data_IF_140024101394
#
_entry.id   IF_140024101394
#
_cell.length_a   1.000
_cell.length_b   1.000
_cell.length_c   1.000
_cell.angle_alpha   90.00
_cell.angle_beta   90.00
_cell.angle_gamma   90.00
#
_symmetry.space_group_name_H-M   'P 1'
#
loop_
_entity.id
_entity.type
_entity.pdbx_description
1 polymer ?
#
# COMPACT_ATOMS: atom_id res chain seq x y z
N UNK A 1 56.53 -49.19 26.28
CA UNK A 1 54.89 -49.33 25.77
C UNK A 1 54.06 -49.39 26.11
N UNK A 2 53.47 -48.16 26.97
CA UNK A 2 53.33 -47.04 25.96
C UNK A 2 52.05 -47.09 25.09
N UNK A 3 51.01 -47.23 25.97
CA UNK A 3 49.95 -45.84 26.41
C UNK A 3 49.17 -45.53 25.61
N UNK A 4 47.34 -46.15 25.04
CA UNK A 4 46.90 -45.19 24.59
C UNK A 4 45.27 -45.83 24.60
N UNK A 5 44.45 -45.42 25.83
CA UNK A 5 43.21 -46.26 26.17
C UNK A 5 42.31 -44.41 26.20
N UNK A 6 41.38 -44.35 24.73
CA UNK A 6 40.69 -43.25 24.18
C UNK A 6 39.39 -43.62 25.17
N UNK A 7 38.99 -43.17 26.27
CA UNK A 7 38.14 -43.34 26.89
C UNK A 7 37.44 -41.90 25.99
N UNK A 8 36.27 -41.65 25.05
CA UNK A 8 35.38 -40.61 24.55
C UNK A 8 34.72 -40.48 25.66
N UNK A 9 35.04 -39.60 26.59
CA UNK A 9 33.95 -38.15 27.46
C UNK A 9 33.27 -37.88 26.60
N UNK A 10 31.68 -38.40 26.35
CA UNK A 10 30.77 -38.08 25.61
C UNK A 10 29.84 -36.91 26.68
N UNK A 11 30.38 -35.34 26.86
CA UNK A 11 29.76 -34.53 27.55
C UNK A 11 28.24 -34.52 26.94
N UNK A 12 27.20 -34.85 27.33
CA UNK A 12 25.91 -34.43 26.90
C UNK A 12 25.67 -32.87 27.76
N UNK A 13 25.56 -32.53 26.85
CA UNK A 13 25.52 -30.60 27.11
C UNK A 13 23.84 -30.68 26.85
N UNK A 14 23.22 -31.06 28.07
CA UNK A 14 21.56 -30.88 28.25
C UNK A 14 21.64 -29.63 28.55
N UNK A 15 21.93 -28.35 27.38
CA UNK A 15 20.88 -27.30 27.87
C UNK A 15 20.14 -27.36 27.29
N UNK A 16 18.77 -27.17 29.21
CA UNK A 16 17.89 -26.63 28.74
C UNK A 16 17.79 -25.13 28.19
N UNK A 17 17.49 -25.13 27.25
CA UNK A 17 17.03 -23.73 26.54
C UNK A 17 15.96 -23.56 27.05
N UNK A 18 15.64 -22.87 27.57
CA UNK A 18 14.47 -22.23 28.46
C UNK A 18 14.72 -21.17 27.64
N UNK A 19 13.57 -21.20 26.28
CA UNK A 19 13.70 -20.10 25.56
C UNK A 19 13.53 -18.86 26.34
N UNK A 20 13.73 -17.76 25.99
CA UNK A 20 13.68 -16.34 26.92
C UNK A 20 12.56 -15.92 26.02
N UNK A 21 11.40 -15.96 26.96
CA UNK A 21 9.94 -15.22 26.38
C UNK A 21 10.41 -14.08 26.23
N UNK A 22 10.82 -13.90 25.31
CA UNK A 22 11.03 -12.71 23.97
C UNK A 22 9.86 -12.22 24.58
N UNK A 23 9.50 -11.00 25.13
CA UNK A 23 8.25 -10.53 25.45
C UNK A 23 7.86 -9.31 24.07
N UNK A 24 7.33 -10.17 23.26
CA UNK A 24 6.66 -9.84 21.39
C UNK A 24 6.10 -8.64 21.87
N UNK A 25 6.90 -7.09 21.49
CA UNK A 25 6.68 -5.93 21.64
C UNK A 25 5.07 -5.41 21.48
N UNK A 26 4.12 -5.66 22.49
CA UNK A 26 2.55 -5.37 22.12
C UNK A 26 2.63 -4.40 21.48
N UNK A 27 1.36 -4.55 20.67
CA UNK A 27 1.23 -3.26 19.65
C UNK A 27 0.54 -2.45 20.50
N UNK A 28 1.41 -0.96 19.50
CA UNK A 28 1.71 0.19 20.30
C UNK A 28 2.60 0.73 21.01
N UNK A 29 3.22 -0.41 21.90
CA UNK A 29 4.66 -0.03 22.71
C UNK A 29 5.67 -0.05 22.02
N UNK A 30 6.14 0.16 20.72
CA UNK A 30 6.97 0.73 19.92
C UNK A 30 6.36 1.81 19.05
N UNK A 31 5.35 2.63 19.45
CA UNK A 31 4.71 3.80 18.73
C UNK A 31 3.77 2.69 17.25
N UNK A 32 4.46 1.63 16.74
CA UNK A 32 3.65 1.17 15.61
C UNK A 32 2.15 0.44 16.00
N UNK A 33 1.01 0.58 15.42
CA UNK A 33 -0.07 0.51 16.03
C UNK A 33 -1.22 0.05 15.02
N UNK A 34 -2.29 -1.12 15.28
CA UNK A 34 -3.10 -1.67 14.19
C UNK A 34 -3.76 -0.74 13.49
N UNK A 35 -3.95 -0.96 12.41
CA UNK A 35 -5.39 -0.17 11.81
C UNK A 35 -6.38 0.19 12.25
N UNK A 36 -7.00 0.85 12.51
CA UNK A 36 -8.26 0.85 13.17
C UNK A 36 -8.92 0.32 12.23
N UNK A 37 -10.29 -0.55 12.88
CA UNK A 37 -11.30 -1.16 12.39
C UNK A 37 -10.99 -2.37 11.41
N UNK A 38 -9.47 -2.67 10.68
CA UNK A 38 -9.31 -3.13 10.16
C UNK A 38 -8.40 -4.15 10.86
N UNK A 39 -7.48 -4.14 11.45
CA UNK A 39 -6.30 -4.74 12.18
C UNK A 39 -6.66 -5.17 13.85
N UNK A 40 -6.64 -6.18 14.06
CA UNK A 40 -6.92 -6.22 15.66
C UNK A 40 -5.37 -6.87 16.02
N UNK A 41 -4.78 -7.14 17.20
CA UNK A 41 -3.16 -6.83 18.06
C UNK A 41 -3.66 -8.19 18.33
N UNK A 42 -2.88 -9.31 18.08
CA UNK A 42 -2.66 -10.79 18.25
C UNK A 42 -1.36 -11.16 18.59
N UNK A 43 -1.22 -11.78 19.85
CA UNK A 43 0.03 -11.99 20.20
C UNK A 43 1.32 -11.16 19.47
N UNK A 44 0.88 -9.56 20.16
CA UNK A 44 1.95 -8.43 19.78
C UNK A 44 1.94 -7.89 18.78
N UNK A 45 1.48 -8.77 17.28
CA UNK A 45 1.04 -8.59 15.86
C UNK A 45 0.08 -8.45 15.43
N UNK A 46 -0.13 -7.05 14.69
CA UNK A 46 -1.13 -6.37 13.86
C UNK A 46 -1.15 -7.26 12.49
N UNK A 47 -2.68 -8.02 12.83
CA UNK A 47 -3.50 -9.05 12.18
C UNK A 47 -4.30 -8.62 11.62
N UNK A 48 -4.98 -8.35 10.34
CA UNK A 48 -5.96 -8.45 9.52
C UNK A 48 -7.22 -8.88 10.08
N UNK A 49 -8.21 -8.39 10.54
CA UNK A 49 -9.55 -9.17 10.43
C UNK A 49 -9.96 -9.77 9.29
N UNK A 50 -10.21 -11.38 9.37
CA UNK A 50 -10.41 -11.85 8.03
C UNK A 50 -12.23 -11.41 8.20
N UNK A 51 -12.16 -11.49 6.58
CA UNK A 51 -11.40 -12.87 5.50
C UNK A 51 -9.97 -11.84 4.93
N UNK A 52 -9.67 -10.42 5.23
CA UNK A 52 -9.05 -10.08 4.58
C UNK A 52 -7.39 -10.56 4.91
N UNK A 53 -6.31 -9.90 4.61
CA UNK A 53 -5.39 -10.76 4.15
C UNK A 53 -4.00 -9.75 4.15
N UNK A 54 -2.76 -9.49 4.60
CA UNK A 54 -2.01 -8.84 4.81
C UNK A 54 -0.97 -8.09 5.95
N UNK A 55 -1.01 -6.94 6.29
CA UNK A 55 -0.02 -6.53 7.56
C UNK A 55 -0.83 -5.81 8.13
N UNK A 56 -1.25 -5.81 9.12
CA UNK A 56 -2.43 -5.14 10.06
C UNK A 56 -1.61 -3.79 10.59
N UNK A 57 -0.48 -3.27 9.91
CA UNK A 57 0.08 -1.75 10.61
C UNK A 57 0.45 -1.36 9.51
N UNK A 58 0.11 -1.82 8.31
CA UNK A 58 0.70 -1.00 6.59
C UNK A 58 -0.83 -0.92 5.58
N UNK A 59 -1.27 -1.99 5.50
CA UNK A 59 -2.42 -2.53 4.70
C UNK A 59 -3.36 -3.97 4.98
N UNK A 60 -4.79 -3.92 5.05
CA UNK A 60 -5.44 -5.18 5.06
C UNK A 60 -6.33 -5.16 3.89
N UNK A 61 -6.21 -6.32 2.48
CA UNK A 61 -6.44 -6.80 1.58
C UNK A 61 -7.57 -7.31 1.24
N UNK A 62 -8.55 -7.59 0.11
CA UNK A 62 -9.66 -8.58 0.22
C UNK A 62 -8.82 -10.04 -0.61
N UNK A 63 -9.61 -10.72 -0.12
CA UNK A 63 -8.76 -11.97 -0.42
C UNK A 63 -8.63 -12.37 -1.80
N UNK A 64 -9.39 -11.79 -2.69
CA UNK A 64 -9.41 -11.65 -4.39
C UNK A 64 -8.45 -10.46 -5.13
N UNK A 65 -7.88 -10.25 -4.29
CA UNK A 65 -7.02 -8.76 -4.34
C UNK A 65 -5.58 -9.34 -5.19
N UNK A 66 -4.60 -8.43 -5.87
CA UNK A 66 -3.29 -8.72 -5.60
C UNK A 66 -2.83 -7.35 -5.86
N UNK A 67 -1.66 -7.17 -5.42
CA UNK A 67 -1.04 -5.73 -4.66
C UNK A 67 0.27 -5.79 -5.14
N UNK A 68 0.86 -4.62 -5.05
CA UNK A 68 2.30 -4.24 -5.27
C UNK A 68 2.60 -2.92 -4.30
N UNK A 69 3.32 -2.94 -4.05
CA UNK A 69 3.81 -2.12 -2.39
C UNK A 69 4.88 -1.79 -2.59
N UNK A 70 5.29 -0.14 -2.32
CA UNK A 70 6.72 0.21 -1.97
C UNK A 70 6.67 0.89 -0.40
N UNK A 71 7.33 0.18 0.28
CA UNK A 71 7.56 0.79 1.66
C UNK A 71 8.46 0.70 2.73
N UNK A 72 8.82 1.72 3.63
CA UNK A 72 10.17 1.32 4.26
C UNK A 72 11.17 2.16 3.38
N UNK A 73 12.50 1.88 3.58
CA UNK A 73 13.43 2.61 2.73
C UNK A 73 13.36 1.46 1.18
N UNK A 74 13.06 2.17 0.56
CA UNK A 74 11.59 1.72 -0.20
C UNK A 74 12.19 0.16 -0.85
N UNK A 75 11.25 -0.71 -0.01
CA UNK A 75 11.56 -2.17 -0.88
C UNK A 75 10.16 -1.93 -1.36
N UNK A 76 10.37 -2.18 -3.26
CA UNK A 76 9.65 -2.75 -4.20
C UNK A 76 8.88 -4.55 -3.72
N UNK A 77 8.00 -4.50 -3.74
CA UNK A 77 7.36 -6.06 -3.83
C UNK A 77 6.06 -6.03 -5.04
N UNK A 78 6.30 -6.47 -5.70
CA UNK A 78 5.82 -7.07 -7.00
C UNK A 78 4.60 -7.38 -6.67
N UNK A 79 3.83 -7.40 -7.96
CA UNK A 79 2.44 -8.52 -7.76
C UNK A 79 2.72 -9.93 -7.53
N UNK A 80 3.80 -10.33 -7.91
CA UNK A 80 4.11 -11.90 -8.11
C UNK A 80 5.13 -12.14 -6.57
N UNK A 81 5.20 -11.38 -5.16
CA UNK A 81 5.37 -11.01 -4.53
C UNK A 81 7.25 -11.33 -4.15
N UNK A 82 7.99 -10.81 -5.61
CA UNK A 82 9.09 -10.59 -5.63
C UNK A 82 9.68 -9.30 -5.18
N UNK A 83 10.60 -9.22 -3.81
CA UNK A 83 11.00 -8.47 -2.97
C UNK A 83 12.51 -7.53 -4.08
N UNK A 84 12.74 -6.55 -3.78
CA UNK A 84 13.57 -5.60 -4.50
C UNK A 84 13.66 -4.45 -3.65
N UNK A 85 14.93 -4.08 -3.57
CA UNK A 85 15.41 -2.78 -2.80
C UNK A 85 15.45 -1.86 -4.14
N UNK A 86 14.47 -0.86 -3.52
CA UNK A 86 14.47 0.55 -4.87
C UNK A 86 14.45 1.50 -4.73
N UNK A 87 16.14 1.45 -4.18
CA UNK A 87 16.54 3.17 -3.47
C UNK A 87 16.67 4.40 -4.34
N UNK A 88 15.41 4.59 -5.80
CA UNK A 88 15.86 5.68 -6.32
C UNK A 88 14.88 7.04 -6.67
N UNK A 89 15.65 8.00 -6.23
CA UNK A 89 14.72 9.17 -5.76
C UNK A 89 13.86 9.88 -6.69
N UNK A 90 13.42 9.23 -8.12
CA UNK A 90 12.99 9.77 -8.84
C UNK A 90 11.41 9.31 -8.55
N UNK A 91 10.58 10.05 -9.73
CA UNK A 91 9.55 9.20 -10.38
C UNK A 91 9.58 8.05 -11.32
N UNK A 92 9.01 7.25 -11.03
CA UNK A 92 8.40 5.49 -11.95
C UNK A 92 7.34 4.96 -11.90
N UNK A 93 6.92 4.78 -13.13
CA UNK A 93 5.83 3.85 -12.88
C UNK A 93 6.07 2.72 -12.52
N UNK A 94 5.26 2.19 -10.86
CA UNK A 94 5.18 1.29 -10.11
C UNK A 94 4.10 0.51 -10.77
N UNK A 95 2.64 0.75 -11.18
CA UNK A 95 2.04 -0.10 -11.89
C UNK A 95 1.19 0.40 -13.41
N UNK A 96 1.14 -0.31 -14.69
CA UNK A 96 0.38 -0.14 -15.70
C UNK A 96 -0.79 -1.06 -15.95
N UNK A 97 -1.70 -1.13 -14.95
CA UNK A 97 -3.09 -2.34 -15.68
C UNK A 97 -3.90 -1.95 -16.38
N UNK A 98 -4.60 -2.97 -17.19
CA UNK A 98 -5.92 -2.84 -17.67
C UNK A 98 -6.63 -3.80 -17.16
N UNK A 99 -7.94 -3.35 -17.17
CA UNK A 99 -8.95 -4.17 -16.01
C UNK A 99 -10.17 -4.27 -16.93
N UNK A 100 -11.16 -5.07 -16.87
CA UNK A 100 -12.47 -4.76 -17.46
C UNK A 100 -13.43 -4.48 -16.75
N UNK A 101 -14.01 -3.75 -17.33
CA UNK A 101 -15.25 -2.83 -17.07
C UNK A 101 -16.31 -3.16 -16.56
N UNK A 102 -16.86 -3.85 -15.14
CA UNK A 102 -18.30 -4.49 -15.06
C UNK A 102 -18.74 -4.13 -14.32
N UNK A 103 -20.16 -3.98 -14.84
CA UNK A 103 -21.54 -3.66 -14.50
C UNK A 103 -21.81 -4.47 -13.06
N UNK A 104 -22.79 -3.59 -12.51
CA UNK A 104 -23.41 -4.83 -11.16
C UNK A 104 -23.83 -6.39 -11.55
N UNK A 105 -24.29 -6.31 -12.34
CA UNK A 105 -24.56 -8.02 -12.88
C UNK A 105 -23.23 -8.77 -13.51
N UNK A 106 -22.38 -8.45 -13.51
CA UNK A 106 -21.07 -8.56 -13.65
C UNK A 106 -20.71 -8.97 -14.92
N UNK A 107 -21.53 -7.79 -16.04
CA UNK A 107 -21.18 -7.85 -17.30
C UNK A 107 -20.57 -7.19 -18.06
N UNK A 108 -19.39 -7.24 -18.87
CA UNK A 108 -18.66 -6.25 -19.17
C UNK A 108 -18.93 -5.27 -20.19
N UNK A 109 -19.02 -4.14 -19.52
CA UNK A 109 -19.40 -2.92 -20.11
C UNK A 109 -18.17 -1.79 -21.26
N UNK A 110 -17.34 -2.55 -20.51
CA UNK A 110 -15.85 -1.39 -21.49
C UNK A 110 -14.66 -1.94 -20.51
N UNK A 111 -13.87 -1.07 -20.49
CA UNK A 111 -12.42 -1.06 -19.98
C UNK A 111 -11.93 -0.12 -19.28
N UNK A 112 -11.13 -0.46 -18.13
CA UNK A 112 -10.58 0.52 -17.29
C UNK A 112 -8.42 0.65 -18.23
N UNK A 113 -7.90 1.81 -17.83
CA UNK A 113 -6.62 1.63 -18.07
C UNK A 113 -6.36 2.46 -16.90
N UNK A 114 -5.23 1.79 -15.70
CA UNK A 114 -4.62 3.01 -15.23
C UNK A 114 -3.36 2.77 -14.87
N UNK A 115 -2.29 3.87 -14.67
CA UNK A 115 -1.04 4.10 -14.44
C UNK A 115 -0.63 4.87 -13.33
N UNK A 116 -0.17 4.28 -12.01
CA UNK A 116 0.40 4.84 -11.32
C UNK A 116 1.67 4.74 -11.19
N UNK A 117 2.19 6.30 -10.62
CA UNK A 117 3.81 6.55 -10.81
C UNK A 117 4.11 6.83 -8.87
N UNK A 118 5.24 5.88 -8.68
CA UNK A 118 5.35 6.33 -7.28
C UNK A 118 6.55 7.22 -7.72
N UNK A 119 6.83 8.38 -6.54
CA UNK A 119 8.00 9.20 -6.08
C UNK A 119 8.61 9.36 -5.14
N UNK A 120 9.58 9.23 -5.06
CA UNK A 120 10.14 8.91 -3.58
C UNK A 120 11.42 10.30 -3.31
N UNK A 121 11.39 10.50 -2.01
CA UNK A 121 12.37 11.79 -1.33
C UNK A 121 13.44 10.92 -0.72
N UNK A 122 13.89 11.82 -0.11
CA UNK A 122 15.02 11.95 0.96
C UNK A 122 14.76 12.39 2.31
N UNK A 123 14.49 11.78 3.23
CA UNK A 123 14.73 12.43 5.02
C UNK A 123 15.13 11.26 5.87
N UNK A 124 15.96 12.38 6.52
CA UNK A 124 16.97 11.55 7.85
C UNK A 124 17.75 10.61 7.20
N UNK A 125 18.15 10.94 5.89
CA UNK A 125 19.41 9.68 5.23
C UNK A 125 18.80 8.87 4.46
N UNK A 126 17.36 8.25 4.66
CA UNK A 126 16.68 7.09 4.10
C UNK A 126 15.28 7.95 3.09
N UNK A 127 15.32 6.90 1.61
CA UNK A 127 14.27 6.83 1.07
C UNK A 127 12.83 6.91 1.51
N UNK A 128 12.03 7.60 1.48
CA UNK A 128 10.88 7.47 1.97
C UNK A 128 9.97 7.27 0.21
N UNK A 129 8.85 7.11 0.42
CA UNK A 129 7.63 7.29 -0.56
C UNK A 129 6.90 8.69 -0.16
N UNK A 130 7.31 9.77 -1.17
CA UNK A 130 6.50 10.69 -0.51
C UNK A 130 5.16 11.46 -1.46
N UNK A 131 4.75 10.22 -1.87
CA UNK A 131 3.45 10.67 -2.82
C UNK A 131 3.30 9.81 -4.11
N UNK A 132 2.72 9.96 -4.85
CA UNK A 132 1.69 9.41 -5.71
C UNK A 132 1.38 10.05 -7.43
N UNK A 133 1.61 9.36 -8.31
CA UNK A 133 1.01 9.97 -9.42
C UNK A 133 -0.23 8.73 -9.74
N UNK A 134 -1.72 9.30 -10.03
CA UNK A 134 -2.63 8.31 -10.48
C UNK A 134 -2.95 8.44 -11.88
N UNK A 135 -3.14 8.00 -13.24
CA UNK A 135 -3.99 8.37 -14.50
C UNK A 135 -4.72 7.55 -14.73
N UNK A 136 -6.17 7.58 -14.47
CA UNK A 136 -7.46 6.44 -14.87
C UNK A 136 -7.76 6.79 -16.03
N UNK A 137 -8.15 5.86 -16.96
CA UNK A 137 -8.85 5.95 -17.93
C UNK A 137 -9.98 4.87 -17.89
N UNK A 138 -11.64 5.43 -18.73
CA UNK A 138 -12.34 4.37 -18.44
C UNK A 138 -12.96 4.66 -19.56
N UNK A 139 -12.88 3.09 -20.35
CA UNK A 139 -14.05 3.34 -21.72
C UNK A 139 -14.78 2.60 -22.23
N UNK A 140 -16.45 2.85 -21.54
CA UNK A 140 -17.36 2.37 -21.79
C UNK A 140 -17.94 1.66 -23.39
N UNK A 141 -18.52 0.76 -23.82
CA UNK A 141 -18.86 0.31 -25.20
C UNK A 141 -19.84 0.86 -25.44
N UNK A 142 -20.83 0.63 -24.73
CA UNK A 142 -22.48 1.48 -24.99
C UNK A 142 -22.88 2.28 -23.76
N UNK A 143 -23.15 3.37 -24.36
CA UNK A 143 -23.24 4.55 -25.66
C UNK A 143 -21.52 4.19 -25.50
N UNK A 144 -20.67 4.13 -26.88
CA UNK A 144 -19.19 4.38 -26.37
C UNK A 144 -18.97 5.85 -25.74
N UNK A 145 -18.32 5.77 -24.59
CA UNK A 145 -17.38 7.62 -24.03
C UNK A 145 -16.45 6.81 -22.88
N UNK A 146 -15.74 8.04 -22.90
CA UNK A 146 -14.56 8.10 -22.45
C UNK A 146 -14.21 8.69 -21.30
N UNK A 147 -14.34 8.97 -20.19
CA UNK A 147 -13.47 9.14 -19.12
C UNK A 147 -12.29 9.24 -18.45
N UNK A 148 -11.49 10.55 -18.26
CA UNK A 148 -10.45 10.08 -18.08
C UNK A 148 -9.56 11.22 -16.89
N UNK A 149 -9.58 10.72 -16.44
CA UNK A 149 -8.62 11.73 -15.32
C UNK A 149 -7.11 12.06 -14.62
N UNK A 150 -6.36 12.16 -14.38
CA UNK A 150 -5.03 12.58 -13.84
C UNK A 150 -5.29 12.92 -12.48
N UNK A 151 -4.28 12.40 -11.35
CA UNK A 151 -4.31 13.06 -10.16
C UNK A 151 -2.63 12.79 -10.15
N UNK A 152 -2.24 13.74 -9.12
CA UNK A 152 -1.13 14.14 -8.40
C UNK A 152 -0.91 14.39 -6.71
N UNK A 153 -0.92 13.49 -5.74
CA UNK A 153 -0.85 13.69 -4.44
C UNK A 153 0.61 13.35 -4.01
N UNK A 154 1.31 14.45 -3.24
CA UNK A 154 2.37 14.62 -2.48
C UNK A 154 1.90 14.72 -0.94
N UNK A 155 2.30 14.17 -0.34
CA UNK A 155 2.00 14.26 1.80
C UNK A 155 3.37 14.15 2.11
N UNK A 156 3.58 15.13 3.26
CA UNK A 156 5.07 14.88 4.62
C UNK A 156 3.81 15.11 5.40
N UNK A 157 4.57 14.53 6.56
CA UNK A 157 4.14 14.56 7.55
C UNK A 157 4.93 14.98 8.70
N UNK A 158 4.21 15.71 10.00
CA UNK A 158 5.16 16.21 11.19
C UNK A 158 4.06 16.13 12.23
N UNK A 159 4.32 15.64 13.08
CA UNK A 159 4.19 15.11 14.52
C UNK A 159 2.77 14.78 14.41
N UNK A 160 2.41 14.05 13.42
CA UNK A 160 1.16 13.62 12.79
C UNK A 160 -0.07 15.01 12.12
N UNK A 161 1.02 15.58 11.58
CA UNK A 161 0.17 16.77 10.96
C UNK A 161 0.74 17.29 9.57
N UNK A 162 -0.56 16.76 8.49
CA UNK A 162 0.22 16.70 7.29
C UNK A 162 0.36 18.20 6.42
N UNK A 163 1.21 17.94 5.13
CA UNK A 163 1.47 18.73 4.68
C UNK A 163 1.16 18.35 3.15
N UNK A 164 -0.05 18.71 2.32
CA UNK A 164 -0.04 18.00 1.26
C UNK A 164 -0.29 18.57 0.16
N UNK A 165 0.23 18.54 -1.31
CA UNK A 165 -0.07 18.42 -2.36
C UNK A 165 -0.93 17.88 -2.99
N UNK A 166 -2.14 18.43 -3.88
CA UNK A 166 -2.53 17.73 -4.42
C UNK A 166 -3.09 18.68 -5.71
N UNK A 167 -3.18 17.94 -6.63
CA UNK A 167 -3.16 18.64 -8.29
C UNK A 167 -3.87 17.43 -9.17
N UNK A 168 -4.84 18.32 -10.05
CA UNK A 168 -5.64 17.20 -10.72
C UNK A 168 -6.21 17.69 -11.88
N UNK A 169 -6.79 16.83 -13.02
CA UNK A 169 -7.13 17.15 -14.23
C UNK A 169 -8.18 16.26 -14.98
N UNK A 170 -9.24 16.64 -15.23
CA UNK A 170 -10.68 15.82 -15.36
C UNK A 170 -10.27 16.30 -17.18
N UNK A 171 -10.90 14.50 -17.82
CA UNK A 171 -10.86 14.31 -19.02
C UNK A 171 -9.43 14.24 -19.68
N UNK A 172 -8.34 13.94 -19.33
CA UNK A 172 -7.32 13.51 -19.71
C UNK A 172 -6.79 12.28 -18.56
N UNK A 173 -5.89 11.57 -19.96
CA UNK A 173 -5.18 10.34 -19.69
C UNK A 173 -3.88 11.19 -19.92
N UNK A 174 -3.02 11.58 -19.09
CA UNK A 174 -1.80 11.56 -19.49
C UNK A 174 -0.69 11.99 -18.19
N UNK A 175 0.58 12.16 -18.57
CA UNK A 175 1.22 12.84 -17.26
C UNK A 175 1.18 14.28 -17.05
N UNK A 176 0.88 14.86 -17.38
CA UNK A 176 0.38 16.60 -17.01
C UNK A 176 -0.29 16.70 -15.67
N UNK A 177 -0.03 17.22 -14.63
CA UNK A 177 -0.38 17.76 -13.20
C UNK A 177 -0.34 18.64 -13.18
N UNK A 178 -1.23 19.61 -14.06
CA UNK A 178 -0.73 21.22 -14.31
C UNK A 178 -2.45 21.90 -13.93
N UNK A 179 -3.22 21.31 -13.52
CA UNK A 179 -4.82 21.85 -12.81
C UNK A 179 -4.96 21.23 -11.46
N UNK A 180 -6.00 22.00 -10.60
CA UNK A 180 -6.80 21.90 -9.56
C UNK A 180 -7.72 20.95 -9.61
N UNK A 181 -8.20 20.65 -10.44
CA UNK A 181 -9.34 20.35 -10.90
C UNK A 181 -9.80 18.95 -9.65
N UNK A 182 -10.73 19.15 -8.65
CA UNK A 182 -11.17 17.62 -8.21
C UNK A 182 -11.58 16.30 -8.92
N UNK A 183 -10.77 15.76 -8.66
CA UNK A 183 -10.55 14.42 -9.66
C UNK A 183 -11.80 13.55 -8.94
N UNK A 184 -12.54 13.42 -9.67
CA UNK A 184 -14.23 12.71 -8.88
C UNK A 184 -14.70 12.93 -10.46
N UNK A 185 -15.46 11.46 -10.01
CA UNK A 185 -16.52 10.93 -10.91
C UNK A 185 -17.04 9.15 -10.50
N UNK A 186 -18.76 9.98 -10.86
CA UNK A 186 -19.66 8.94 -10.41
C UNK A 186 -20.69 8.81 -11.42
N UNK A 187 -20.24 7.26 -11.65
CA UNK A 187 -21.52 6.42 -12.32
C UNK A 187 -22.30 5.60 -11.59
N UNK A 188 -22.89 6.00 -10.75
CA UNK A 188 -23.88 4.71 -9.74
C UNK A 188 -24.39 3.97 -10.34
N UNK A 189 -24.89 4.02 -11.77
CA UNK A 189 -25.81 3.05 -12.48
C UNK A 189 -24.87 1.67 -12.65
N UNK A 190 -23.40 2.00 -13.01
CA UNK A 190 -22.52 0.58 -13.69
C UNK A 190 -21.82 0.43 -12.43
N UNK A 191 -21.81 1.17 -10.96
CA UNK A 191 -20.75 1.01 -9.87
C UNK A 191 -19.89 1.84 -10.13
N UNK A 192 -19.56 2.17 -10.94
CA UNK A 192 -17.87 3.35 -11.44
C UNK A 192 -18.06 4.72 -10.34
N UNK A 193 -16.73 4.54 -9.39
CA UNK A 193 -16.94 5.48 -8.97
C UNK A 193 -14.90 5.96 -8.56
N UNK A 194 -14.63 7.49 -8.98
CA UNK A 194 -13.42 7.83 -8.96
C UNK A 194 -13.35 8.71 -7.81
N UNK A 195 -12.70 8.17 -6.44
CA UNK A 195 -12.89 9.51 -5.69
C UNK A 195 -11.12 9.80 -4.81
N UNK A 196 -11.11 10.67 -4.58
CA UNK A 196 -10.06 11.06 -3.41
C UNK A 196 -10.14 11.15 -2.45
N UNK A 197 -9.74 10.21 -1.42
CA UNK A 197 -10.29 10.27 0.68
C UNK A 197 -8.97 10.32 1.42
N UNK A 198 -9.38 11.14 2.60
CA UNK A 198 -8.27 10.82 3.71
C UNK A 198 -8.54 9.99 4.89
N UNK A 199 -7.84 8.97 5.05
CA UNK A 199 -8.42 8.52 6.64
C UNK A 199 -7.35 8.70 7.76
N UNK A 200 -8.00 10.18 8.46
CA UNK A 200 -7.39 10.44 9.52
C UNK A 200 -7.60 9.56 10.73
N UNK A 201 -7.74 8.71 10.73
CA UNK A 201 -7.53 7.55 12.21
C UNK A 201 -6.21 6.44 11.84
N UNK A 202 -5.84 6.28 10.71
CA UNK A 202 -4.67 5.72 9.87
C UNK A 202 -4.14 6.24 9.29
N UNK A 203 -3.88 7.62 9.09
CA UNK A 203 -3.22 8.76 8.72
C UNK A 203 -2.78 8.02 7.23
N UNK A 204 -4.05 7.89 6.41
CA UNK A 204 -3.85 7.49 4.88
C UNK A 204 -4.75 8.23 4.06
N UNK A 205 -3.83 8.34 3.03
CA UNK A 205 -4.70 9.11 1.76
C UNK A 205 -4.91 7.96 0.64
N UNK A 206 -6.58 7.93 0.35
CA UNK A 206 -7.04 6.71 -0.67
C UNK A 206 -7.06 7.43 -1.74
N UNK A 207 -6.86 6.87 -2.76
CA UNK A 207 -7.32 7.19 -4.30
C UNK A 207 -8.17 5.86 -4.49
N UNK A 208 -9.16 5.74 -5.11
CA UNK A 208 -10.05 4.51 -5.16
C UNK A 208 -10.80 4.89 -6.96
N UNK A 209 -10.72 3.75 -7.83
CA UNK A 209 -11.20 3.96 -8.79
C UNK A 209 -12.47 2.55 -8.52
N UNK A 210 -13.62 3.03 -7.96
CA UNK A 210 -14.74 1.79 -7.86
C UNK A 210 -15.10 1.27 -9.58
N UNK A 211 -15.05 -0.39 -9.63
CA UNK A 211 -15.79 -0.75 -10.76
C UNK A 211 -14.02 -1.00 -11.80
N UNK A 212 -13.75 -0.22 -11.44
CA UNK A 212 -12.03 -0.59 -12.35
C UNK A 212 -11.42 -1.35 -11.60
N UNK A 213 -11.51 -1.46 -10.33
CA UNK A 213 -10.63 -2.32 -9.10
C UNK A 213 -9.74 -1.96 -8.69
N UNK A 214 -9.33 -0.49 -9.09
CA UNK A 214 -8.01 0.29 -8.82
C UNK A 214 -7.89 0.65 -7.43
N UNK A 215 -7.15 0.33 -6.39
CA UNK A 215 -7.06 1.20 -5.16
C UNK A 215 -5.92 1.43 -5.09
N UNK A 216 -5.27 3.21 -4.71
CA UNK A 216 -3.77 3.53 -4.22
C UNK A 216 -4.19 4.24 -2.94
N UNK A 217 -3.15 3.44 -2.11
CA UNK A 217 -3.34 3.76 -1.03
C UNK A 217 -2.19 4.76 -0.23
N UNK A 218 -1.25 5.83 -0.02
CA UNK A 218 -0.62 6.63 0.41
C UNK A 218 -0.16 6.41 2.07
N UNK A 219 0.47 6.16 2.82
CA UNK A 219 1.20 6.47 4.23
C UNK A 219 2.13 7.60 4.37
N UNK A 220 2.11 8.78 4.23
CA UNK A 220 3.15 9.38 4.40
C UNK A 220 4.20 9.51 5.42
N UNK A 221 4.97 9.41 5.43
CA UNK A 221 6.49 9.34 6.24
C UNK A 221 6.48 10.34 7.29
N UNK A 222 6.43 10.53 8.82
CA UNK A 222 6.48 11.37 9.55
C UNK A 222 7.72 11.93 9.89
N UNK A 223 8.39 12.96 9.76
CA UNK A 223 9.67 13.47 9.73
C UNK A 223 10.46 13.25 11.34
N UNK A 224 9.08 13.82 12.39
CA UNK A 224 9.63 13.65 13.65
C UNK A 224 9.62 12.60 14.47
N UNK A 225 8.68 11.76 14.28
CA UNK A 225 7.75 10.11 14.53
C UNK A 225 8.97 9.12 14.04
N UNK A 226 9.25 9.35 12.69
CA UNK A 226 10.12 8.16 12.36
C UNK A 226 9.76 7.10 12.84
N UNK A 227 10.62 6.80 13.51
CA UNK A 227 9.96 4.67 13.63
C UNK A 227 9.07 4.82 14.57
N UNK A 228 8.41 5.54 15.60
CA UNK A 228 7.50 5.83 16.66
C UNK A 228 6.28 6.20 15.52
N UNK A 229 6.14 6.06 14.55
CA UNK A 229 4.97 6.62 13.53
C UNK A 229 3.84 5.54 13.78
N UNK A 230 2.39 5.45 13.80
CA UNK A 230 1.56 4.57 14.42
C UNK A 230 1.44 3.71 13.13
N UNK A 231 1.38 3.80 11.58
CA UNK A 231 1.39 3.11 10.25
C UNK A 231 2.76 3.22 9.57
N UNK A 232 3.05 1.71 9.03
CA UNK A 232 4.31 1.50 8.54
C UNK A 232 3.91 2.84 6.80
N UNK A 233 5.54 3.87 6.65
CA UNK A 233 5.19 4.26 5.74
C UNK A 233 5.60 3.74 3.95
N UNK A 234 4.20 4.34 3.49
CA UNK A 234 4.76 3.71 1.85
C UNK A 234 3.25 3.76 1.23
N UNK A 235 3.87 2.71 -0.14
CA UNK A 235 2.48 3.29 -1.40
C UNK A 235 1.53 1.76 -1.07
N UNK A 236 0.58 1.61 -1.25
CA UNK A 236 0.11 0.38 -1.88
C UNK A 236 -0.53 0.51 -2.89
N UNK A 237 -0.39 -0.46 -4.24
CA UNK A 237 -1.58 -0.34 -4.98
C UNK A 237 -2.03 -1.72 -5.12
N UNK A 238 -3.66 -2.02 -5.09
CA UNK A 238 -4.37 -2.78 -5.29
C UNK A 238 -5.13 -2.66 -6.31
N UNK A 239 -4.95 -3.95 -6.63
CA UNK A 239 -6.12 -4.32 -8.21
C UNK A 239 -7.05 -5.52 -7.55
N UNK A 240 -8.32 -5.47 -7.15
CA UNK A 240 -9.27 -6.29 -7.10
C UNK A 240 -9.96 -6.51 -8.29
N UNK A 241 -10.04 -8.21 -8.09
CA UNK A 241 -10.98 -9.06 -9.68
C UNK A 241 -11.90 -8.34 -8.96
N UNK A 242 -13.14 -7.65 -9.84
CA UNK A 242 -13.99 -6.69 -9.96
C UNK A 242 -14.99 -7.77 -9.67
N UNK A 243 -15.25 -7.84 -8.09
CA UNK A 243 -17.05 -8.51 -7.85
C UNK A 243 -17.84 -7.39 -8.10
N UNK A 244 -18.95 -7.79 -9.26
CA UNK A 244 -19.83 -7.50 -9.42
C UNK A 244 -20.89 -7.80 -8.10
#
# INVERSE_FOLDING_TARGET
>A
MGLQLLVGLSLLCLLNAADPYVSRPTCGSTGRACIKHEASCTNGQCVCNKPAWGRGDFRCYDEKSVVCELKGDPALISYSKEVENFPYPCRYLATHVKTDLKDKNNDVIGKCEAKVHGFNGKADGKHIVLGFDVSIKIQYDSPPTTVASTLRHRATTLNNINTILKRGKNGVFDDSYTSNDDVTYRDNSNGVNVFFTWDNKNNRFIYKAEGCGVHVIHTPFDVSLKLQQKQVPGLSVEVSKNNG
#
